data_IF_370650521484
#
_entry.id   IF_370650521484
#
_cell.length_a   1.000
_cell.length_b   1.000
_cell.length_c   1.000
_cell.angle_alpha   90.00
_cell.angle_beta   90.00
_cell.angle_gamma   90.00
#
_symmetry.space_group_name_H-M   'P 1'
#
loop_
_entity.id
_entity.type
_entity.pdbx_description
1 polymer ?
#
# COMPACT_ATOMS: atom_id res chain seq x y z
N UNK A 1 27.78 3.04 22.44
CA UNK A 1 27.52 3.48 20.68
C UNK A 1 27.00 4.37 20.04
N UNK A 2 27.82 4.29 19.21
CA UNK A 2 27.33 5.32 17.96
C UNK A 2 26.02 5.38 18.00
N UNK A 3 24.92 6.76 17.66
CA UNK A 3 23.63 6.60 17.38
C UNK A 3 23.47 6.43 15.81
N UNK A 4 22.37 5.57 15.66
CA UNK A 4 22.37 4.95 13.97
C UNK A 4 22.41 6.46 13.17
N UNK A 5 22.76 6.04 12.02
CA UNK A 5 22.75 7.73 11.49
C UNK A 5 21.22 7.62 10.85
N UNK A 6 20.09 8.59 11.09
CA UNK A 6 19.03 8.65 10.48
C UNK A 6 18.54 8.55 8.86
N UNK A 7 19.49 8.89 7.87
CA UNK A 7 19.81 8.69 6.82
C UNK A 7 19.82 6.92 6.45
N UNK A 8 21.27 6.31 7.10
CA UNK A 8 20.88 4.76 7.22
C UNK A 8 19.70 4.37 7.39
N UNK A 9 19.24 4.43 8.69
CA UNK A 9 17.40 3.85 8.64
C UNK A 9 16.60 4.40 7.76
N UNK A 10 16.25 5.61 6.98
CA UNK A 10 16.04 5.83 6.06
C UNK A 10 16.06 4.89 4.78
N UNK A 11 17.26 4.37 4.62
CA UNK A 11 18.18 3.82 3.14
C UNK A 11 17.19 2.55 3.38
N UNK A 12 17.92 1.78 4.68
CA UNK A 12 17.27 0.82 5.19
C UNK A 12 15.52 0.55 4.75
N UNK A 13 14.81 1.40 5.19
CA UNK A 13 13.34 1.77 5.58
C UNK A 13 12.97 1.43 3.47
N UNK A 14 13.60 2.43 3.14
CA UNK A 14 13.02 2.17 1.49
C UNK A 14 13.65 0.44 1.04
N UNK A 15 14.59 0.33 1.05
CA UNK A 15 15.22 -1.19 0.52
C UNK A 15 13.78 -1.83 1.14
N UNK A 16 13.25 -1.93 2.08
CA UNK A 16 12.76 -2.70 3.01
C UNK A 16 11.27 -2.43 2.02
N UNK A 17 10.28 -1.31 2.06
CA UNK A 17 9.34 -0.87 1.04
C UNK A 17 9.30 -1.42 -0.27
N UNK A 18 10.88 -1.82 -0.63
CA UNK A 18 10.82 -1.89 -2.33
C UNK A 18 10.73 -3.32 -2.60
N UNK A 19 10.87 -4.35 -1.62
CA UNK A 19 11.16 -5.82 -0.98
C UNK A 19 9.78 -6.16 -1.46
N UNK A 20 8.18 -5.20 -0.65
CA UNK A 20 6.80 -5.18 -0.80
C UNK A 20 6.10 -5.67 -1.89
N UNK A 21 6.48 -5.13 -3.43
CA UNK A 21 5.81 -5.28 -4.76
C UNK A 21 6.21 -6.44 -5.35
N UNK A 22 7.99 -6.29 -5.45
CA UNK A 22 8.56 -7.38 -6.57
C UNK A 22 7.58 -8.78 -6.31
N UNK A 23 7.38 -9.31 -5.59
CA UNK A 23 6.89 -10.51 -5.08
C UNK A 23 5.78 -10.69 -5.55
N UNK A 24 4.63 -9.95 -5.58
CA UNK A 24 3.66 -9.75 -6.24
C UNK A 24 3.44 -9.67 -7.60
N UNK A 25 3.66 -8.56 -7.98
CA UNK A 25 4.06 -7.83 -9.58
C UNK A 25 4.62 -8.66 -10.76
N UNK A 26 5.55 -9.83 -10.15
CA UNK A 26 6.99 -10.16 -11.15
C UNK A 26 6.04 -11.61 -12.17
N UNK A 27 4.59 -11.97 -11.44
CA UNK A 27 3.73 -13.00 -11.23
C UNK A 27 3.06 -12.78 -12.72
N UNK A 28 2.46 -11.47 -12.65
CA UNK A 28 1.28 -11.38 -13.87
C UNK A 28 1.82 -11.03 -15.28
N UNK A 29 3.38 -10.50 -15.50
CA UNK A 29 3.65 -10.86 -16.84
C UNK A 29 4.17 -12.47 -17.26
N UNK A 30 4.38 -13.41 -16.25
CA UNK A 30 4.58 -13.94 -16.36
C UNK A 30 3.69 -15.79 -16.47
N UNK A 31 2.18 -14.93 -16.12
CA UNK A 31 1.26 -15.76 -15.66
C UNK A 31 0.98 -16.91 -16.81
N UNK A 32 1.00 -16.36 -18.12
CA UNK A 32 0.36 -17.62 -18.99
C UNK A 32 0.85 -18.64 -19.10
N UNK A 33 2.54 -18.34 -19.22
CA UNK A 33 3.82 -19.10 -19.45
C UNK A 33 3.60 -20.24 -18.34
N UNK A 34 3.36 -19.67 -17.03
CA UNK A 34 2.88 -20.51 -15.81
C UNK A 34 2.50 -21.47 -15.89
N UNK A 35 0.93 -20.74 -16.06
CA UNK A 35 -0.27 -21.88 -16.34
C UNK A 35 -0.09 -22.92 -17.47
N UNK A 36 0.61 -22.77 -18.63
CA UNK A 36 1.06 -23.55 -19.33
C UNK A 36 2.04 -24.91 -19.39
N UNK A 37 3.11 -24.09 -18.23
CA UNK A 37 4.27 -25.17 -17.89
C UNK A 37 3.30 -26.15 -16.70
N UNK A 38 2.59 -25.50 -15.81
CA UNK A 38 1.98 -26.10 -14.80
C UNK A 38 0.82 -26.81 -14.70
N UNK A 39 0.31 -26.84 -15.81
CA UNK A 39 -1.27 -27.49 -15.88
C UNK A 39 -2.09 -26.35 -15.23
N UNK A 40 -2.47 -25.22 -14.95
CA UNK A 40 -2.73 -24.64 -13.85
C UNK A 40 -4.36 -23.62 -14.73
N UNK A 41 -5.99 -24.42 -14.22
CA UNK A 41 -6.69 -23.66 -14.35
C UNK A 41 -6.47 -21.92 -14.06
N UNK A 42 -7.46 -20.98 -15.13
CA UNK A 42 -7.34 -19.86 -14.82
C UNK A 42 -7.89 -19.96 -13.32
N UNK A 43 -8.72 -20.45 -12.47
CA UNK A 43 -8.74 -19.99 -10.82
C UNK A 43 -7.35 -20.25 -10.21
N UNK A 44 -7.08 -20.79 -10.57
CA UNK A 44 -5.55 -21.50 -9.60
C UNK A 44 -4.72 -20.78 -9.81
N UNK A 45 -4.72 -20.07 -10.85
CA UNK A 45 -3.53 -18.54 -11.87
C UNK A 45 -4.55 -17.40 -11.39
N UNK A 46 -5.47 -17.33 -10.77
CA UNK A 46 -5.53 -16.12 -10.08
C UNK A 46 -5.56 -16.45 -8.86
N UNK A 47 -5.20 -17.04 -8.08
CA UNK A 47 -5.12 -17.10 -6.47
C UNK A 47 -3.72 -16.94 -6.44
N UNK A 48 -2.51 -17.15 -7.31
CA UNK A 48 -1.74 -16.57 -7.23
C UNK A 48 -1.18 -14.56 -6.83
N UNK A 49 -1.97 -14.16 -7.63
CA UNK A 49 -2.09 -12.46 -7.24
C UNK A 49 -2.94 -12.28 -6.25
N UNK A 50 -3.87 -13.06 -5.98
CA UNK A 50 -5.26 -12.87 -4.54
C UNK A 50 -4.67 -13.03 -3.16
N UNK A 51 -4.47 -14.36 -2.89
CA UNK A 51 -3.34 -14.88 -1.85
C UNK A 51 -2.71 -13.70 -0.79
N UNK A 52 -1.88 -12.64 -1.78
CA UNK A 52 -0.84 -11.63 -0.79
C UNK A 52 -2.05 -10.68 -0.66
N UNK A 53 -2.55 -10.38 -1.10
CA UNK A 53 -4.03 -9.40 -0.86
C UNK A 53 -4.91 -9.91 0.26
N UNK A 54 -5.00 -11.00 -0.17
CA UNK A 54 -5.75 -11.78 1.34
C UNK A 54 -4.72 -11.63 2.57
N UNK A 55 -3.90 -12.51 2.57
CA UNK A 55 -2.48 -11.75 3.55
C UNK A 55 -2.91 -10.88 4.12
N UNK A 56 -3.04 -9.83 3.11
CA UNK A 56 -2.77 -7.94 3.89
C UNK A 56 -3.79 -8.00 3.92
N UNK A 57 -5.07 -8.61 4.30
CA UNK A 57 -6.35 -8.50 5.17
C UNK A 57 -6.26 -9.21 6.56
N UNK A 58 -5.90 -10.28 6.57
CA UNK A 58 -5.97 -11.27 7.71
C UNK A 58 -4.97 -11.19 8.65
N UNK A 59 -3.42 -10.86 7.80
CA UNK A 59 -2.07 -11.47 8.92
C UNK A 59 -2.11 -9.96 9.48
N UNK A 60 -2.22 -8.23 9.64
CA UNK A 60 -1.91 -7.54 9.84
C UNK A 60 -2.11 -7.79 11.58
N UNK A 61 -3.14 -7.87 11.64
CA UNK A 61 -3.58 -8.32 13.36
C UNK A 61 -2.64 -9.06 13.68
N UNK A 62 -2.03 -10.32 13.35
CA UNK A 62 -0.83 -11.11 14.23
C UNK A 62 0.41 -10.35 14.07
N UNK A 63 0.93 -9.21 12.82
CA UNK A 63 2.12 -8.95 13.10
C UNK A 63 2.23 -8.40 14.19
N UNK A 64 0.90 -7.22 14.27
CA UNK A 64 1.19 -5.77 15.62
C UNK A 64 1.36 -6.79 16.89
N UNK A 65 0.47 -7.92 17.17
CA UNK A 65 1.11 -8.79 18.47
C UNK A 65 2.44 -9.19 18.29
N UNK A 66 2.84 -9.63 17.20
CA UNK A 66 4.49 -10.12 17.10
C UNK A 66 5.26 -8.91 16.93
N UNK A 67 5.01 -7.68 16.67
CA UNK A 67 5.60 -6.45 17.11
C UNK A 67 5.83 -6.13 18.51
N UNK A 68 5.15 -6.41 19.22
CA UNK A 68 4.59 -5.77 20.47
C UNK A 68 5.73 -6.57 21.03
N UNK A 69 5.41 -8.23 20.88
CA UNK A 69 6.18 -9.19 21.52
C UNK A 69 7.96 -9.28 21.48
N UNK A 70 7.88 -9.33 20.42
CA UNK A 70 9.59 -9.60 19.58
C UNK A 70 10.34 -7.72 19.76
N UNK A 71 9.61 -7.00 19.47
CA UNK A 71 9.90 -5.47 18.87
C UNK A 71 10.20 -5.31 17.39
N UNK A 72 9.32 -4.61 17.31
CA UNK A 72 8.66 -4.02 16.20
C UNK A 72 9.58 -3.89 14.78
N UNK A 73 11.24 -3.78 15.04
CA UNK A 73 12.38 -3.93 13.89
C UNK A 73 12.84 -4.93 13.71
N UNK A 74 12.65 -6.12 14.79
CA UNK A 74 13.13 -7.34 14.55
C UNK A 74 11.91 -8.35 13.48
N UNK A 75 10.51 -7.84 13.82
CA UNK A 75 9.56 -8.10 12.83
C UNK A 75 9.34 -7.77 11.68
N UNK A 76 9.98 -6.41 11.42
CA UNK A 76 10.23 -6.24 10.18
C UNK A 76 11.13 -7.17 9.35
N UNK A 77 12.40 -7.14 9.75
CA UNK A 77 13.63 -7.51 9.50
C UNK A 77 12.82 -9.58 8.98
N UNK A 78 12.27 -9.99 10.03
CA UNK A 78 11.95 -11.68 9.90
C UNK A 78 10.64 -11.23 8.50
N UNK A 79 10.07 -10.04 8.31
CA UNK A 79 9.13 -10.38 7.38
C UNK A 79 9.90 -9.82 6.08
N UNK A 80 11.12 -9.11 6.05
CA UNK A 80 12.14 -8.97 4.76
C UNK A 80 12.72 -10.46 4.36
N UNK A 81 12.70 -11.14 5.49
CA UNK A 81 13.43 -12.61 5.30
C UNK A 81 12.73 -13.68 4.97
N UNK A 82 11.03 -13.69 5.44
CA UNK A 82 9.95 -14.66 4.69
C UNK A 82 9.58 -14.45 3.26
N UNK A 83 9.12 -12.86 3.06
CA UNK A 83 9.55 -12.32 1.17
C UNK A 83 10.78 -12.67 0.67
N UNK A 84 11.83 -12.47 1.02
CA UNK A 84 13.15 -13.14 0.40
C UNK A 84 13.04 -14.77 0.05
N UNK A 85 12.73 -15.84 1.12
CA UNK A 85 12.53 -16.45 1.06
C UNK A 85 11.79 -17.50 0.39
N UNK A 86 10.16 -16.44 0.68
CA UNK A 86 9.04 -17.18 -0.25
C UNK A 86 9.32 -16.54 -1.66
N UNK A 87 10.48 -15.79 -1.76
CA UNK A 87 10.52 -15.38 -3.66
C UNK A 87 11.61 -16.16 -4.32
N UNK A 88 12.68 -16.53 -3.28
CA UNK A 88 13.90 -17.75 -3.59
C UNK A 88 13.42 -18.77 -3.78
N UNK A 89 12.12 -19.48 -3.23
CA UNK A 89 12.01 -20.54 -3.10
C UNK A 89 11.71 -21.34 -4.54
N UNK A 90 11.12 -20.04 -5.43
CA UNK A 90 9.99 -20.09 -6.85
C UNK A 90 10.97 -20.52 -7.58
N UNK A 91 12.26 -20.85 -7.47
CA UNK A 91 13.52 -21.28 -8.04
C UNK A 91 12.69 -22.98 -8.23
N UNK A 92 12.97 -23.29 -7.56
CA UNK A 92 12.35 -24.91 -7.10
C UNK A 92 11.02 -25.30 -7.60
N UNK A 93 10.26 -24.42 -8.22
CA UNK A 93 8.82 -24.72 -8.51
C UNK A 93 8.89 -25.68 -9.45
N UNK A 94 8.00 -27.04 -9.05
CA UNK A 94 7.44 -28.16 -10.20
C UNK A 94 6.30 -28.39 -10.09
N UNK A 95 5.46 -27.74 -9.25
CA UNK A 95 3.81 -27.88 -8.92
C UNK A 95 3.37 -26.70 -8.68
N UNK A 96 1.84 -26.58 -9.05
CA UNK A 96 0.57 -25.67 -8.55
C UNK A 96 1.09 -25.25 -7.52
N UNK A 97 0.60 -26.38 -6.42
CA UNK A 97 1.10 -26.32 -5.02
C UNK A 97 1.92 -25.73 -4.47
N UNK A 98 3.00 -25.89 -4.71
CA UNK A 98 3.97 -25.24 -4.28
C UNK A 98 4.69 -23.91 -4.83
N UNK A 99 4.09 -23.11 -5.98
CA UNK A 99 4.09 -22.08 -5.87
C UNK A 99 2.91 -21.15 -5.24
N UNK A 100 2.11 -21.66 -4.63
CA UNK A 100 0.92 -21.57 -4.05
C UNK A 100 1.74 -21.19 -2.94
N UNK A 101 2.15 -22.39 -1.92
CA UNK A 101 2.71 -22.06 -0.71
C UNK A 101 3.98 -21.28 -0.54
N UNK A 102 4.91 -20.40 -1.65
CA UNK A 102 5.38 -20.04 -1.64
C UNK A 102 5.00 -18.72 -1.92
N UNK A 103 3.70 -18.70 -2.89
CA UNK A 103 2.99 -17.31 -2.86
C UNK A 103 2.40 -16.97 -1.20
N UNK A 104 1.95 -17.48 -0.70
CA UNK A 104 1.43 -17.35 0.66
C UNK A 104 2.78 -17.07 2.22
N UNK A 105 4.06 -17.63 1.89
CA UNK A 105 5.10 -17.30 2.41
C UNK A 105 5.65 -16.00 2.38
N UNK A 106 5.74 -15.33 0.94
CA UNK A 106 6.03 -14.53 0.82
C UNK A 106 4.49 -13.46 0.89
N UNK A 107 3.21 -13.49 0.35
CA UNK A 107 2.11 -12.53 1.21
C UNK A 107 2.30 -12.60 2.60
N UNK A 108 2.53 -13.49 3.61
CA UNK A 108 2.66 -13.68 5.31
C UNK A 108 3.41 -12.44 5.54
N UNK A 109 5.01 -12.39 4.59
CA UNK A 109 5.69 -11.31 5.07
C UNK A 109 5.55 -9.85 4.81
N UNK A 110 4.76 -9.99 3.49
CA UNK A 110 3.92 -8.31 3.12
C UNK A 110 2.78 -7.88 4.06
N UNK A 111 2.20 -8.93 4.36
CA UNK A 111 1.02 -8.08 5.30
C UNK A 111 1.60 -8.02 6.38
N UNK A 112 2.72 -7.91 7.04
CA UNK A 112 3.29 -8.17 8.53
C UNK A 112 3.98 -6.45 8.34
N UNK A 113 4.83 -6.57 7.33
CA UNK A 113 5.38 -5.29 6.92
C UNK A 113 5.17 -4.27 7.01
N UNK A 114 3.81 -4.49 6.24
CA UNK A 114 3.18 -2.87 5.93
C UNK A 114 2.97 -1.84 7.07
N UNK A 115 1.71 -2.62 8.22
CA UNK A 115 1.46 -1.66 9.27
C UNK A 115 2.86 -1.47 10.18
N UNK A 116 3.81 -2.58 10.34
CA UNK A 116 4.97 -2.26 11.39
C UNK A 116 5.89 -1.62 10.95
N UNK A 117 6.15 -0.92 9.56
CA UNK A 117 6.18 0.19 8.89
C UNK A 117 6.19 1.44 9.01
N UNK A 118 4.70 1.26 9.58
CA UNK A 118 4.10 2.82 9.96
C UNK A 118 4.65 3.15 11.33
N UNK A 119 4.29 2.16 12.10
CA UNK A 119 4.95 1.89 13.39
C UNK A 119 6.63 2.82 13.37
N UNK A 120 7.58 1.91 12.88
CA UNK A 120 8.58 2.69 12.34
C UNK A 120 8.67 3.73 12.23
N UNK A 121 8.10 4.32 11.21
CA UNK A 121 8.13 5.56 10.96
C UNK A 121 7.75 6.56 11.93
N UNK A 122 6.49 6.50 13.04
CA UNK A 122 6.08 7.24 13.71
C UNK A 122 7.32 6.86 15.09
N UNK A 123 8.46 5.96 15.13
CA UNK A 123 9.16 5.81 16.56
C UNK A 123 10.83 6.65 15.85
N UNK A 124 10.45 6.51 14.54
CA UNK A 124 11.89 7.04 13.99
C UNK A 124 12.10 8.22 13.54
N UNK A 125 11.02 8.60 12.69
CA UNK A 125 10.74 9.54 12.13
C UNK A 125 9.90 10.87 12.51
N UNK A 126 8.92 11.18 13.68
CA UNK A 126 8.20 11.77 14.11
C UNK A 126 7.28 12.71 13.63
N UNK A 127 8.65 13.88 13.39
CA UNK A 127 8.95 14.88 12.54
C UNK A 127 8.70 15.04 10.99
N UNK A 128 9.09 13.60 10.85
CA UNK A 128 9.55 13.47 8.91
C UNK A 128 8.22 12.89 8.39
N UNK A 129 6.98 12.32 8.92
CA UNK A 129 5.83 11.41 8.45
C UNK A 129 5.76 11.18 6.98
N UNK A 130 5.52 12.55 7.08
CA UNK A 130 4.98 12.78 4.90
C UNK A 130 6.07 12.34 4.37
N UNK A 131 7.24 12.76 4.50
CA UNK A 131 8.23 12.15 3.50
C UNK A 131 8.59 10.94 3.39
N UNK A 132 8.47 10.44 4.77
CA UNK A 132 8.71 8.93 4.47
C UNK A 132 7.32 8.01 4.18
N UNK A 133 6.21 8.50 4.64
CA UNK A 133 5.12 7.79 3.72
C UNK A 133 5.22 8.13 2.25
N UNK A 134 5.39 8.86 1.58
CA UNK A 134 5.85 9.43 0.53
C UNK A 134 6.92 8.58 -0.16
N UNK A 135 8.03 8.52 0.47
CA UNK A 135 8.78 7.32 0.20
C UNK A 135 8.67 5.90 0.23
N UNK A 136 7.75 5.74 1.18
CA UNK A 136 7.18 4.66 1.14
C UNK A 136 6.41 3.75 -0.11
N UNK A 137 5.64 5.10 -0.25
CA UNK A 137 4.82 4.73 -1.75
C UNK A 137 4.93 4.68 -2.61
N UNK A 138 6.41 5.50 -2.89
CA UNK A 138 7.04 5.59 -4.22
C UNK A 138 8.32 4.28 -4.24
N UNK A 139 8.88 3.65 -3.29
CA UNK A 139 9.86 2.82 -3.23
C UNK A 139 8.84 1.31 -3.97
N UNK A 140 7.59 0.86 -2.86
CA UNK A 140 6.73 0.38 -3.63
C UNK A 140 6.12 0.26 -5.74
N UNK A 141 6.03 1.40 -5.54
CA UNK A 141 5.44 1.65 -6.99
C UNK A 141 6.71 1.49 -7.81
N UNK A 142 8.01 2.18 -7.45
CA UNK A 142 9.49 1.29 -8.40
C UNK A 142 9.64 -0.25 -8.53
N UNK A 143 9.34 -0.43 -6.93
CA UNK A 143 9.44 -1.65 -6.92
C UNK A 143 8.05 -2.68 -7.52
N UNK A 144 6.95 -2.18 -7.88
CA UNK A 144 6.25 -3.09 -8.67
C UNK A 144 6.47 -2.76 -10.13
N UNK A 145 6.69 -1.52 -10.71
CA UNK A 145 7.57 -1.25 -12.10
C UNK A 145 8.57 -1.95 -12.26
N UNK A 146 9.46 -1.92 -11.76
CA UNK A 146 10.71 -3.07 -12.12
C UNK A 146 10.23 -4.53 -12.24
N UNK A 147 9.42 -4.93 -11.37
CA UNK A 147 9.08 -6.09 -11.59
C UNK A 147 8.13 -6.70 -12.63
N UNK A 148 7.44 -5.87 -13.09
CA UNK A 148 6.43 -6.02 -14.05
C UNK A 148 6.87 -5.70 -15.20
N UNK A 149 7.97 -4.91 -15.58
CA UNK A 149 8.57 -4.64 -16.39
C UNK A 149 9.99 -5.89 -16.77
N UNK A 150 10.42 -5.88 -16.02
CA UNK A 150 11.32 -6.67 -15.99
C UNK A 150 11.92 -8.08 -16.08
N UNK A 151 10.25 -8.93 -15.46
CA UNK A 151 9.82 -10.06 -14.88
C UNK A 151 10.11 -11.07 -16.63
N UNK A 152 9.53 -10.47 -17.43
CA UNK A 152 9.66 -10.95 -19.23
C UNK A 152 10.97 -10.64 -19.68
N UNK A 153 11.55 -9.87 -20.01
CA UNK A 153 12.99 -9.69 -20.85
C UNK A 153 13.92 -11.16 -19.58
N UNK A 154 13.77 -10.45 -18.63
CA UNK A 154 14.77 -11.98 -17.71
C UNK A 154 14.50 -13.07 -17.44
N UNK A 155 12.73 -13.38 -17.60
CA UNK A 155 12.32 -14.88 -18.11
C UNK A 155 12.90 -15.17 -19.67
N UNK A 156 13.12 -14.36 -20.41
CA UNK A 156 13.20 -14.57 -22.28
C UNK A 156 14.76 -15.35 -21.91
N UNK A 157 15.84 -14.23 -21.49
CA UNK A 157 17.23 -14.47 -21.34
C UNK A 157 17.52 -15.58 -20.12
N UNK A 158 16.72 -16.31 -18.88
CA UNK A 158 17.33 -17.14 -18.55
C UNK A 158 16.93 -18.45 -18.96
N UNK A 159 15.58 -18.30 -19.90
CA UNK A 159 14.73 -19.73 -20.57
C UNK A 159 13.93 -20.23 -19.31
N UNK A 160 13.91 -19.66 -18.21
CA UNK A 160 13.32 -19.76 -17.03
C UNK A 160 12.39 -18.65 -16.37
N UNK A 161 10.74 -18.78 -16.41
CA UNK A 161 9.97 -18.33 -15.38
C UNK A 161 10.25 -18.49 -14.23
N UNK A 162 10.79 -19.59 -13.50
CA UNK A 162 11.11 -19.61 -12.03
C UNK A 162 12.84 -19.21 -11.78
N UNK A 163 13.80 -18.76 -12.64
CA UNK A 163 14.33 -17.94 -12.58
C UNK A 163 14.38 -16.18 -12.01
N UNK A 164 13.50 -16.26 -13.29
CA UNK A 164 12.83 -14.81 -13.41
C UNK A 164 11.91 -14.73 -12.07
N UNK A 165 11.52 -15.31 -11.83
CA UNK A 165 10.55 -15.05 -10.14
C UNK A 165 11.64 -14.85 -8.84
N UNK A 166 12.23 -15.73 -9.05
CA UNK A 166 13.16 -16.21 -7.88
C UNK A 166 14.64 -14.94 -8.03
N UNK A 167 14.89 -14.31 -8.86
CA UNK A 167 15.67 -13.07 -9.10
C UNK A 167 14.89 -11.97 -8.09
N UNK A 168 14.17 -12.15 -7.88
CA UNK A 168 13.91 -10.40 -6.95
C UNK A 168 13.91 -11.03 -5.99
N UNK A 169 14.26 -12.05 -5.50
CA UNK A 169 15.03 -12.49 -3.97
C UNK A 169 16.06 -11.11 -3.76
N UNK A 170 16.85 -10.68 -4.55
CA UNK A 170 17.86 -10.44 -4.37
C UNK A 170 17.82 -8.81 -3.90
N UNK A 171 16.49 -8.28 -3.74
CA UNK A 171 15.99 -7.19 -2.99
C UNK A 171 16.29 -7.63 -1.82
N UNK A 172 15.92 -8.82 -1.08
CA UNK A 172 15.90 -9.35 0.10
C UNK A 172 16.86 -9.12 0.61
N UNK A 173 18.27 -10.05 -0.07
CA UNK A 173 19.70 -10.38 -0.12
C UNK A 173 19.87 -8.97 0.16
N UNK A 174 19.61 -8.11 -0.48
CA UNK A 174 20.77 -6.54 -0.24
C UNK A 174 19.63 -5.85 1.17
N UNK A 175 18.38 -5.62 1.28
CA UNK A 175 17.82 -5.14 2.50
C UNK A 175 18.28 -5.73 3.36
N UNK A 176 18.42 -6.83 3.37
CA UNK A 176 18.48 -7.77 5.31
C UNK A 176 20.13 -7.28 5.62
N UNK A 177 20.80 -7.26 5.27
CA UNK A 177 22.24 -6.75 5.62
C UNK A 177 22.13 -5.24 5.92
N UNK A 178 21.84 -4.55 4.90
CA UNK A 178 21.85 -3.04 5.66
C UNK A 178 20.55 -2.97 6.88
N UNK A 179 19.45 -3.65 6.69
CA UNK A 179 18.38 -3.72 7.82
C UNK A 179 19.13 -4.38 9.31
N UNK A 180 20.14 -4.86 9.39
CA UNK A 180 20.35 -5.49 10.42
C UNK A 180 21.64 -4.56 11.21
N UNK A 181 22.37 -3.89 9.93
CA UNK A 181 23.48 -3.16 10.16
C UNK A 181 23.12 -1.77 10.72
N UNK A 182 21.79 -1.51 9.93
CA UNK A 182 21.54 0.24 10.19
C UNK A 182 20.78 0.55 11.37
N UNK A 183 19.54 -0.87 11.71
CA UNK A 183 18.82 -0.73 12.29
C UNK A 183 18.58 -2.15 13.96
N UNK A 184 18.97 -3.11 13.23
CA UNK A 184 18.62 -4.54 14.65
C UNK A 184 19.86 -4.25 15.32
N UNK A 185 21.32 -3.80 15.05
CA UNK A 185 22.61 -3.52 15.86
C UNK A 185 21.83 -2.93 16.62
N UNK A 186 21.24 -1.71 16.79
CA UNK A 186 21.44 -0.15 17.60
C UNK A 186 19.84 -0.72 18.39
N UNK A 187 18.97 -1.77 18.17
CA UNK A 187 17.67 -1.54 18.26
C UNK A 187 17.97 -2.41 19.84
N UNK A 188 17.47 -1.86 20.91
CA UNK A 188 17.52 -2.40 22.07
C UNK A 188 16.07 -3.67 22.61
N UNK A 189 16.60 -4.60 22.93
CA UNK A 189 15.30 -5.55 23.15
C UNK A 189 14.22 -4.92 24.30
N UNK A 190 13.01 -5.04 23.94
CA UNK A 190 12.21 -4.55 24.55
C UNK A 190 11.82 -5.53 26.00
N UNK A 191 11.94 -4.41 27.26
CA UNK A 191 12.08 -5.08 28.57
C UNK A 191 10.95 -5.89 28.85
N UNK A 192 11.30 -6.92 29.91
CA UNK A 192 9.83 -7.21 30.13
C UNK A 192 8.59 -6.67 31.11
N UNK A 193 8.99 -5.92 31.29
CA UNK A 193 8.15 -4.71 31.81
C UNK A 193 7.36 -3.95 30.35
N UNK A 194 7.95 -3.86 29.61
CA UNK A 194 7.74 -3.33 28.33
C UNK A 194 6.55 -4.05 27.40
N UNK A 195 7.18 -5.35 27.39
CA UNK A 195 5.98 -6.72 26.89
C UNK A 195 5.38 -6.94 27.37
N UNK A 196 4.85 -6.44 28.97
CA UNK A 196 3.54 -7.00 29.85
C UNK A 196 2.59 -5.71 30.03
N UNK A 197 3.69 -4.52 29.14
CA UNK A 197 2.44 -3.30 29.31
C UNK A 197 1.44 -3.85 28.16
N UNK A 198 -0.07 -3.46 28.86
CA UNK A 198 -1.10 -3.96 27.92
C UNK A 198 -1.13 -3.53 26.56
N UNK A 199 -0.51 -4.76 25.84
CA UNK A 199 -0.81 -4.47 24.27
C UNK A 199 -1.90 -3.73 23.73
N UNK A 200 -1.74 -2.30 22.75
CA UNK A 200 -2.39 -2.09 21.91
C UNK A 200 -3.13 -3.01 20.96
N UNK A 201 -4.35 -2.77 21.34
CA UNK A 201 -5.37 -3.87 20.90
C UNK A 201 -5.58 -3.23 19.22
N UNK A 202 -6.36 -3.55 18.62
CA UNK A 202 -6.96 -2.74 17.47
C UNK A 202 -7.84 -2.22 17.77
N UNK A 203 -7.61 -0.56 17.51
CA UNK A 203 -8.87 0.34 17.70
C UNK A 203 -10.44 -0.32 17.11
N UNK A 204 -10.78 -1.24 17.19
CA UNK A 204 -12.41 -1.65 16.85
C UNK A 204 -13.51 -0.61 17.37
N UNK A 205 -13.61 0.23 18.48
CA UNK A 205 -14.62 0.98 19.10
C UNK A 205 -14.26 2.40 19.18
N UNK A 206 -13.71 2.57 17.89
CA UNK A 206 -13.33 3.83 17.57
C UNK A 206 -14.03 4.00 16.28
N UNK A 207 -14.52 5.20 15.89
CA UNK A 207 -15.47 6.27 14.94
C UNK A 207 -14.23 6.39 14.09
N UNK A 208 -12.97 6.65 14.67
CA UNK A 208 -12.43 7.58 13.74
C UNK A 208 -11.61 6.26 13.10
N UNK A 209 -11.02 5.57 13.89
CA UNK A 209 -10.73 4.34 13.22
C UNK A 209 -11.42 4.03 12.11
N UNK A 210 -12.87 3.45 11.96
CA UNK A 210 -13.45 3.04 11.23
C UNK A 210 -13.89 3.94 9.75
N UNK A 211 -13.57 5.22 10.08
CA UNK A 211 -13.66 6.28 9.11
C UNK A 211 -12.35 6.30 8.49
N UNK A 212 -11.03 6.61 8.71
CA UNK A 212 -9.90 6.05 8.32
C UNK A 212 -10.02 4.85 7.61
N UNK A 213 -10.54 3.81 8.36
CA UNK A 213 -10.14 2.41 7.79
C UNK A 213 -11.30 2.19 6.23
N UNK A 214 -12.54 2.93 6.16
CA UNK A 214 -13.29 3.12 4.95
C UNK A 214 -13.05 3.56 4.30
N UNK A 215 -12.45 5.16 4.83
CA UNK A 215 -11.39 5.94 3.54
C UNK A 215 -10.37 5.03 2.84
N UNK A 216 -9.45 4.76 3.26
CA UNK A 216 -8.95 3.54 2.72
C UNK A 216 -9.36 2.52 1.92
N UNK A 217 -10.33 1.87 2.46
CA UNK A 217 -11.16 0.71 1.57
C UNK A 217 -11.12 1.25 0.87
N UNK A 218 -12.31 2.34 0.67
CA UNK A 218 -12.61 3.21 -0.40
C UNK A 218 -11.59 2.84 -1.78
N UNK A 219 -10.67 3.71 -1.07
CA UNK A 219 -9.74 4.15 -2.23
C UNK A 219 -8.92 2.55 -2.43
N UNK A 220 -8.79 1.58 -1.72
CA UNK A 220 -8.55 0.22 -2.35
C UNK A 220 -9.39 0.06 -3.39
N UNK A 221 -10.90 -0.26 -3.28
CA UNK A 221 -11.75 -0.54 -4.21
C UNK A 221 -11.67 -0.14 -6.04
N UNK A 222 -11.52 1.63 -5.45
CA UNK A 222 -11.48 1.94 -7.41
C UNK A 222 -9.99 1.77 -7.08
N UNK A 223 -9.29 1.93 -6.59
CA UNK A 223 -7.57 1.31 -7.23
C UNK A 223 -7.22 -0.08 -8.17
N UNK A 224 -8.03 -1.19 -7.07
CA UNK A 224 -8.09 -2.21 -7.83
C UNK A 224 -9.17 -2.57 -9.09
N UNK A 225 -10.45 -1.76 -9.19
CA UNK A 225 -11.31 -1.98 -9.77
C UNK A 225 -10.63 -1.40 -11.04
N UNK A 226 -9.97 0.30 -10.96
CA UNK A 226 -9.11 0.50 -12.51
C UNK A 226 -7.89 -0.38 -12.59
N UNK A 227 -7.58 -1.20 -11.55
CA UNK A 227 -6.33 -2.27 -12.04
C UNK A 227 -6.81 -3.43 -13.21
N UNK A 228 -8.41 -3.60 -13.14
CA UNK A 228 -9.11 -4.64 -13.34
C UNK A 228 -9.31 -4.70 -15.00
N UNK A 229 -10.20 -3.19 -14.48
CA UNK A 229 -11.20 -2.88 -15.63
C UNK A 229 -11.04 -1.57 -15.94
N UNK A 230 -10.05 -0.99 -16.44
CA UNK A 230 -9.50 -0.17 -17.00
C UNK A 230 -9.41 -0.42 -18.70
N UNK A 231 -8.33 -1.38 -18.66
CA UNK A 231 -7.99 -1.88 -20.37
C UNK A 231 -9.20 -1.93 -20.63
N UNK A 232 -10.08 -3.55 -20.36
CA UNK A 232 -11.29 -3.55 -20.91
C UNK A 232 -12.36 -2.67 -21.36
N UNK A 233 -12.62 -1.66 -20.40
CA UNK A 233 -13.33 -0.77 -20.86
C UNK A 233 -12.80 0.27 -22.06
N UNK A 234 -11.15 0.24 -21.77
CA UNK A 234 -11.16 1.20 -23.10
C UNK A 234 -11.09 0.41 -24.45
N UNK A 235 -11.10 -1.25 -24.45
CA UNK A 235 -10.89 -1.63 -25.42
C UNK A 235 -12.46 -1.87 -25.92
N UNK A 236 -13.61 -1.91 -25.23
CA UNK A 236 -14.36 -1.38 -25.65
C UNK A 236 -15.18 -0.34 -26.23
N UNK A 237 -14.36 1.09 -25.76
CA UNK A 237 -14.62 1.99 -26.53
C UNK A 237 -14.14 1.84 -27.92
N UNK A 238 -13.62 0.89 -28.30
CA UNK A 238 -13.08 1.03 -29.83
C UNK A 238 -11.98 0.87 -29.98
N UNK A 239 -10.90 1.44 -28.78
CA UNK A 239 -9.41 1.27 -28.94
C UNK A 239 -8.63 0.23 -28.98
N UNK A 240 -7.34 -0.65 -29.53
CA UNK A 240 -6.84 -1.53 -29.83
C UNK A 240 -6.15 -1.69 -28.24
N UNK A 241 -6.12 -3.62 -27.99
CA UNK A 241 -5.13 -3.66 -26.58
C UNK A 241 -4.46 -3.24 -26.51
N UNK A 242 -3.42 -2.85 -27.23
CA UNK A 242 -2.36 -1.75 -26.61
C UNK A 242 -2.04 -0.82 -26.28
N UNK A 243 -3.02 0.01 -26.79
CA UNK A 243 -3.59 1.13 -26.64
C UNK A 243 -4.35 0.99 -25.10
N UNK A 244 -5.23 0.48 -25.21
CA UNK A 244 -6.12 -0.06 -23.80
C UNK A 244 -4.61 -0.81 -22.54
N UNK A 245 -3.57 -1.07 -22.67
CA UNK A 245 -2.84 -1.27 -21.88
C UNK A 245 -2.32 -0.27 -21.67
N UNK A 246 -1.39 0.65 -22.65
CA UNK A 246 -0.89 1.56 -22.14
C UNK A 246 -1.23 2.68 -21.03
N UNK A 247 -2.97 2.34 -21.30
CA UNK A 247 -3.68 3.36 -20.26
C UNK A 247 -3.23 2.86 -18.95
N UNK A 248 -3.39 1.95 -18.66
CA UNK A 248 -3.07 0.95 -17.10
C UNK A 248 -1.77 1.44 -16.69
N UNK A 249 -0.48 2.09 -18.20
CA UNK A 249 1.27 1.74 -17.72
C UNK A 249 0.79 3.48 -16.98
N UNK A 250 -0.03 4.22 -18.09
CA UNK A 250 -0.37 5.77 -17.32
C UNK A 250 -0.80 5.93 -16.00
N UNK A 251 -2.15 5.50 -16.01
CA UNK A 251 -2.35 5.19 -14.10
C UNK A 251 -1.37 4.96 -13.53
N UNK A 252 -0.43 3.98 -13.85
CA UNK A 252 0.70 3.54 -12.39
C UNK A 252 1.81 4.56 -12.75
N UNK A 253 2.30 4.86 -13.49
CA UNK A 253 3.59 5.85 -13.86
C UNK A 253 3.19 7.22 -13.15
N UNK A 254 1.62 7.97 -13.57
CA UNK A 254 1.55 8.97 -13.10
C UNK A 254 1.49 9.22 -11.43
N UNK A 255 1.65 8.14 -10.74
CA UNK A 255 1.41 7.94 -9.30
C UNK A 255 2.87 8.25 -9.05
N UNK A 256 4.20 8.21 -9.58
CA UNK A 256 5.45 7.62 -9.06
C UNK A 256 5.92 9.41 -8.96
N UNK A 257 5.71 10.57 -10.11
CA UNK A 257 6.05 11.73 -9.86
C UNK A 257 5.42 12.72 -8.87
N UNK A 258 3.75 12.14 -8.68
CA UNK A 258 2.84 12.91 -7.79
C UNK A 258 3.57 12.23 -6.48
N UNK A 259 4.07 11.07 -6.17
CA UNK A 259 3.96 10.90 -4.84
C UNK A 259 5.19 11.31 -4.22
N UNK A 260 6.05 11.61 -5.28
CA UNK A 260 7.71 12.32 -5.07
C UNK A 260 7.23 14.11 -4.34
N UNK A 261 6.59 14.47 -5.36
CA UNK A 261 6.47 15.73 -5.14
C UNK A 261 5.27 16.15 -4.19
N UNK A 262 4.49 15.11 -3.62
CA UNK A 262 3.38 15.15 -2.63
C UNK A 262 4.51 15.78 -1.68
N UNK A 263 5.75 15.37 -0.53
CA UNK A 263 5.92 15.93 0.32
C UNK A 263 6.06 17.36 0.25
N UNK A 264 6.43 17.58 -0.89
CA UNK A 264 7.17 19.18 -0.94
C UNK A 264 5.46 20.53 -0.86
N UNK A 265 4.76 19.63 -1.89
CA UNK A 265 3.36 20.20 -1.67
C UNK A 265 2.65 20.48 -0.54
N UNK A 266 2.68 18.82 0.84
CA UNK A 266 2.14 19.21 1.33
C UNK A 266 2.61 20.18 2.62
N UNK A 267 3.89 20.58 2.59
CA UNK A 267 4.41 21.69 3.45
C UNK A 267 4.22 23.00 2.88
N UNK A 268 3.53 23.32 1.55
CA UNK A 268 3.14 24.02 1.68
C UNK A 268 1.75 24.99 1.70
N UNK A 269 1.15 23.24 1.67
CA UNK A 269 -0.02 23.21 2.00
C UNK A 269 -0.59 22.30 2.95
N UNK A 270 -0.87 22.59 4.10
CA UNK A 270 -0.59 21.22 5.31
C UNK A 270 -2.15 20.62 5.06
N UNK A 271 -3.15 21.25 4.35
CA UNK A 271 -4.39 20.79 4.83
C UNK A 271 -5.03 19.48 4.08
N UNK A 272 -4.76 18.15 5.29
CA UNK A 272 -5.43 16.56 4.83
C UNK A 272 -6.67 16.83 3.78
N UNK A 273 -7.06 17.65 4.29
CA UNK A 273 -8.89 17.55 3.87
C UNK A 273 -8.92 18.62 2.46
N UNK A 274 -7.96 19.53 1.50
CA UNK A 274 -7.82 19.44 0.52
C UNK A 274 -7.06 18.67 -0.24
N UNK A 275 -6.12 18.05 0.21
CA UNK A 275 -5.44 16.80 -0.65
C UNK A 275 -6.35 15.71 -1.21
N UNK A 276 -7.10 15.59 0.13
CA UNK A 276 -8.28 14.29 0.13
C UNK A 276 -9.68 14.91 -1.04
N UNK A 277 -9.83 16.18 -1.05
CA UNK A 277 -11.01 16.41 -1.95
C UNK A 277 -10.18 16.77 -3.50
N UNK A 278 -8.77 17.20 -3.52
CA UNK A 278 -7.91 17.21 -4.68
C UNK A 278 -7.49 15.94 -5.80
N UNK A 279 -7.32 14.89 -4.91
CA UNK A 279 -7.58 13.70 -5.24
C UNK A 279 -8.72 12.67 -5.74
N UNK A 280 -9.63 13.11 -4.94
CA UNK A 280 -11.20 12.26 -5.26
C UNK A 280 -11.61 13.31 -6.32
N UNK A 281 -11.64 14.91 -6.45
CA UNK A 281 -11.63 15.57 -7.59
C UNK A 281 -10.99 14.83 -9.22
N UNK A 282 -9.56 14.57 -8.85
CA UNK A 282 -9.25 14.39 -10.32
C UNK A 282 -9.37 12.95 -10.81
N UNK A 283 -9.41 12.07 -9.66
CA UNK A 283 -10.78 11.04 -10.13
C UNK A 283 -11.84 10.81 -10.56
N UNK A 284 -12.77 11.64 -10.05
CA UNK A 284 -13.92 11.85 -10.57
C UNK A 284 -14.07 12.44 -12.04
N UNK A 285 -13.06 13.43 -12.51
CA UNK A 285 -12.75 13.87 -13.52
C UNK A 285 -12.70 12.97 -14.75
N UNK A 286 -11.34 12.35 -14.50
CA UNK A 286 -11.02 11.06 -15.44
C UNK A 286 -12.23 10.34 -15.43
N UNK A 287 -13.23 9.78 -14.39
CA UNK A 287 -13.77 8.95 -14.82
C UNK A 287 -15.30 9.45 -15.11
N UNK A 288 -15.23 10.73 -15.38
CA UNK A 288 -16.18 11.24 -16.29
C UNK A 288 -15.97 11.57 -17.48
N UNK A 289 -14.52 12.24 -17.82
CA UNK A 289 -14.04 12.25 -19.17
C UNK A 289 -13.93 10.30 -19.73
N UNK A 290 -13.69 9.48 -19.19
CA UNK A 290 -14.03 7.89 -19.31
C UNK A 290 -15.26 7.38 -20.29
N UNK A 291 -16.44 8.22 -19.22
CA UNK A 291 -17.65 7.79 -19.25
C UNK A 291 -18.03 8.88 -20.83
N UNK A 292 -17.51 9.94 -20.83
CA UNK A 292 -18.30 10.74 -21.98
C UNK A 292 -17.31 10.06 -23.42
N UNK A 293 -16.28 9.43 -23.23
CA UNK A 293 -14.96 8.56 -24.69
C UNK A 293 -14.54 9.78 -24.62
N UNK A 294 -13.99 10.74 -23.97
CA UNK A 294 -13.24 12.08 -24.40
C UNK A 294 -11.77 11.72 -23.87
N UNK A 295 -10.87 11.34 -24.61
CA UNK A 295 -9.62 11.92 -23.99
C UNK A 295 -8.62 10.49 -23.11
N UNK A 296 -8.84 9.40 -23.59
CA UNK A 296 -8.58 8.23 -22.61
C UNK A 296 -7.54 8.34 -21.48
N UNK A 297 -7.00 8.43 -22.13
CA UNK A 297 -4.83 9.13 -21.92
C UNK A 297 -4.99 10.23 -21.27
N UNK A 298 -5.56 11.41 -21.33
CA UNK A 298 -6.01 11.74 -20.18
C UNK A 298 -6.25 11.57 -18.77
N UNK A 299 -7.60 11.15 -19.25
CA UNK A 299 -8.44 10.42 -18.12
C UNK A 299 -7.51 9.51 -17.19
N UNK A 300 -6.79 8.39 -17.94
CA UNK A 300 -6.02 7.75 -17.22
C UNK A 300 -5.31 8.17 -16.08
N UNK A 301 -4.17 9.79 -16.60
CA UNK A 301 -3.83 10.22 -15.63
C UNK A 301 -4.03 10.79 -14.81
N UNK A 302 -5.51 11.81 -15.12
CA UNK A 302 -6.69 11.92 -14.38
C UNK A 302 -6.26 11.46 -12.81
N UNK A 303 -6.66 9.90 -13.07
CA UNK A 303 -7.37 9.09 -12.45
C UNK A 303 -6.04 8.07 -11.47
N UNK A 304 -4.72 8.42 -12.29
CA UNK A 304 -3.70 8.18 -11.76
C UNK A 304 -3.25 9.07 -10.29
N UNK A 305 -3.45 10.51 -10.48
CA UNK A 305 -3.04 11.72 -9.74
C UNK A 305 -4.01 11.41 -8.57
N UNK A 306 -5.13 10.55 -8.35
CA UNK A 306 -5.93 10.44 -7.39
C UNK A 306 -5.30 9.49 -6.66
N UNK A 307 -4.60 8.13 -6.94
CA UNK A 307 -3.94 7.58 -5.49
C UNK A 307 -2.65 7.77 -5.45
N UNK A 308 -2.38 8.49 -6.18
CA UNK A 308 -0.38 9.11 -5.82
C UNK A 308 -0.66 10.15 -4.96
N UNK A 309 -1.92 11.22 -4.65
CA UNK A 309 -1.92 11.87 -3.55
C UNK A 309 -2.72 11.22 -2.32
N UNK A 310 -3.83 10.43 -2.60
CA UNK A 310 -4.77 9.89 -1.92
C UNK A 310 -4.12 8.55 -0.84
N UNK A 311 -3.14 7.63 -1.27
CA UNK A 311 -2.17 6.65 -0.59
C UNK A 311 -1.69 7.39 0.13
N UNK A 312 -0.52 7.98 0.13
CA UNK A 312 -0.09 8.87 1.18
C UNK A 312 -0.42 9.22 2.02
N UNK A 313 -1.69 10.12 1.70
CA UNK A 313 -2.76 10.83 3.08
C UNK A 313 -3.23 9.83 4.14
N UNK A 314 -3.73 8.49 3.30
CA UNK A 314 -4.52 7.54 4.09
C UNK A 314 -3.57 6.47 5.10
N UNK A 315 -2.49 6.53 4.32
CA UNK A 315 -1.09 5.94 5.29
C UNK A 315 -1.08 6.30 6.30
N UNK A 316 -0.86 7.86 5.86
CA UNK A 316 -0.29 8.38 7.18
C UNK A 316 -1.23 9.05 8.31
N UNK A 317 -2.92 9.41 7.55
CA UNK A 317 -3.79 9.46 8.72
C UNK A 317 -3.56 8.91 9.79
N UNK A 318 -3.20 7.46 10.13
CA UNK A 318 -3.57 6.58 11.19
C UNK A 318 -2.38 7.06 12.32
N UNK A 319 -1.46 7.17 11.05
CA UNK A 319 -0.15 7.53 12.11
C UNK A 319 -0.26 8.75 13.09
N UNK A 320 -0.54 9.55 12.57
CA UNK A 320 -0.81 11.46 12.80
C UNK A 320 -2.32 11.22 13.91
N UNK A 321 -2.86 10.47 13.83
CA UNK A 321 -4.28 10.36 14.83
C UNK A 321 -3.89 10.03 16.45
N UNK A 322 -2.91 9.39 16.62
CA UNK A 322 -2.31 8.50 17.67
C UNK A 322 -0.59 9.34 18.02
N UNK A 323 -0.23 9.15 19.55
CA UNK A 323 0.94 9.54 19.82
C UNK A 323 1.92 8.85 20.03
N UNK A 324 1.53 7.27 20.26
CA UNK A 324 3.16 6.09 20.29
C UNK A 324 2.75 5.52 19.02
N UNK A 325 3.88 5.02 18.95
CA UNK A 325 4.56 4.04 17.77
C UNK A 325 3.49 2.21 17.75
N UNK A 326 3.41 1.90 18.75
CA UNK A 326 2.49 0.68 18.94
C UNK A 326 1.24 1.65 18.54
N UNK A 327 0.64 2.41 19.29
CA UNK A 327 -0.73 2.95 18.18
C UNK A 327 -0.49 3.09 17.17
N UNK A 328 -0.02 3.65 16.43
CA UNK A 328 0.34 3.94 15.01
C UNK A 328 0.45 2.44 14.52
N UNK A 329 1.16 1.63 14.93
CA UNK A 329 0.84 0.35 14.12
C UNK A 329 -0.34 -0.75 14.47
N UNK A 330 -0.78 -0.37 15.53
CA UNK A 330 -2.35 -0.63 15.79
C UNK A 330 -3.55 -0.20 14.88
N UNK A 331 -3.61 0.93 14.33
CA UNK A 331 -4.58 2.16 13.88
C UNK A 331 -4.01 1.41 12.13
N UNK A 332 -3.03 1.51 12.07
CA UNK A 332 -2.73 1.25 10.59
C UNK A 332 -2.70 -0.16 10.10
N UNK A 333 -2.88 -1.12 10.99
CA UNK A 333 -2.77 -2.46 10.64
C UNK A 333 -4.46 -2.50 10.26
N UNK A 334 -5.68 -1.80 11.53
CA UNK A 334 -6.64 -2.17 11.28
C UNK A 334 -7.36 -1.08 9.96
N UNK A 335 -6.59 -0.27 9.55
CA UNK A 335 -7.02 0.44 7.94
C UNK A 335 -6.15 -0.44 7.25
N UNK A 336 -5.26 -1.18 7.00
CA UNK A 336 -4.74 -1.99 5.81
C UNK A 336 -5.33 -3.02 5.87
N UNK A 337 -5.77 -3.73 6.92
CA UNK A 337 -6.27 -5.37 6.69
C UNK A 337 -7.99 -5.53 6.93
N UNK A 338 -8.66 -3.97 7.34
CA UNK A 338 -10.04 -4.11 6.84
C UNK A 338 -10.46 -3.75 5.73
N UNK A 339 -9.26 -2.68 5.48
CA UNK A 339 -9.70 -1.71 4.06
C UNK A 339 -8.65 -2.70 2.79
N UNK A 340 -8.04 -3.40 2.88
CA UNK A 340 -7.58 -4.64 1.60
C UNK A 340 -9.04 -5.74 2.05
N UNK A 341 -9.47 -5.75 2.37
CA UNK A 341 -10.69 -6.82 2.42
C UNK A 341 -11.82 -6.15 1.51
N UNK A 342 -12.14 -4.94 1.94
CA UNK A 342 -13.17 -3.91 1.38
C UNK A 342 -12.67 -3.92 -0.28
N UNK A 343 -10.82 -3.33 -0.43
CA UNK A 343 -10.65 -3.36 -1.34
C UNK A 343 -11.14 -4.39 -2.54
N UNK A 344 -10.86 -5.62 -2.23
CA UNK A 344 -10.77 -7.00 -2.57
C UNK A 344 -11.97 -6.74 -3.41
N UNK A 345 -13.29 -6.33 -2.86
CA UNK A 345 -14.32 -6.62 -3.49
C UNK A 345 -14.81 -5.76 -4.34
N UNK A 346 -14.35 -4.76 -4.64
CA UNK A 346 -14.20 -3.50 -5.34
C UNK A 346 -14.41 -4.65 -7.50
N UNK A 347 -13.37 -5.38 -7.86
CA UNK A 347 -13.46 -5.72 -8.60
C UNK A 347 -14.31 -6.87 -8.98
N UNK A 348 -14.80 -7.51 -7.88
CA UNK A 348 -15.62 -8.82 -8.12
C UNK A 348 -16.95 -8.08 -8.39
N UNK A 349 -17.55 -7.22 -7.78
CA UNK A 349 -18.76 -6.09 -7.46
C UNK A 349 -18.93 -5.99 -9.73
N UNK A 350 -17.79 -4.86 -9.91
CA UNK A 350 -17.56 -4.39 -11.16
C UNK A 350 -18.15 -5.82 -11.97
N UNK A 351 -17.45 -7.34 -11.87
CA UNK A 351 -17.58 -8.07 -12.37
C UNK A 351 -19.17 -8.46 -12.84
N UNK A 352 -19.79 -8.90 -11.25
CA UNK A 352 -21.29 -9.34 -10.96
C UNK A 352 -21.79 -8.42 -11.81
N UNK A 353 -21.74 -6.31 -11.25
CA UNK A 353 -22.50 -5.62 -12.56
C UNK A 353 -21.96 -6.01 -14.07
N UNK A 354 -21.16 -6.26 -14.28
CA UNK A 354 -21.06 -6.61 -16.33
C UNK A 354 -21.19 -7.61 -16.51
N UNK A 355 -21.64 -8.74 -15.82
CA UNK A 355 -22.26 -9.86 -16.19
C UNK A 355 -23.78 -9.64 -16.23
N UNK A 356 -24.36 -8.64 -15.01
CA UNK A 356 -25.66 -8.73 -15.28
C UNK A 356 -26.00 -7.72 -16.74
N UNK A 357 -25.47 -6.81 -16.34
CA UNK A 357 -25.82 -5.62 -17.51
C UNK A 357 -25.29 -6.14 -18.75
N UNK A 358 -24.31 -7.07 -18.84
CA UNK A 358 -24.18 -7.70 -20.39
C UNK A 358 -23.21 -6.85 -21.32
N UNK A 359 -22.76 -5.75 -20.69
CA UNK A 359 -22.06 -4.34 -21.07
C UNK A 359 -20.97 -3.87 -19.64
N UNK A 360 -19.89 -3.02 -20.50
CA UNK A 360 -19.26 -2.33 -19.63
C UNK A 360 -19.83 -0.54 -19.19
N UNK A 361 -21.47 -0.01 -19.88
CA UNK A 361 -21.78 0.73 -19.60
C UNK A 361 -22.02 1.35 -18.24
N UNK A 362 -22.28 0.44 -17.87
CA UNK A 362 -22.28 1.00 -15.80
C UNK A 362 -21.43 1.14 -14.89
N UNK A 363 -19.95 0.23 -15.45
CA UNK A 363 -19.03 -0.19 -14.56
C UNK A 363 -18.35 1.80 -14.39
N UNK A 364 -18.39 2.57 -15.35
CA UNK A 364 -17.59 3.98 -14.80
C UNK A 364 -18.43 4.74 -14.40
N UNK A 365 -20.19 4.81 -13.95
CA UNK A 365 -20.84 5.19 -12.99
C UNK A 365 -20.99 4.73 -11.97
N UNK A 366 -20.56 3.69 -11.54
CA UNK A 366 -20.65 3.19 -10.67
C UNK A 366 -18.77 3.27 -10.00
N UNK A 367 -18.06 3.57 -10.56
CA UNK A 367 -16.63 4.03 -10.09
C UNK A 367 -16.84 5.77 -9.46
N UNK A 368 -17.67 6.40 -10.40
CA UNK A 368 -17.48 7.64 -9.91
C UNK A 368 -18.84 7.94 -8.65
N UNK A 369 -19.84 7.04 -8.63
CA UNK A 369 -20.37 6.82 -7.11
C UNK A 369 -19.78 6.54 -6.00
N UNK A 370 -18.48 5.29 -6.78
CA UNK A 370 -18.03 4.71 -5.16
C UNK A 370 -16.80 6.18 -4.78
N UNK A 371 -16.54 6.98 -6.23
CA UNK A 371 -15.26 8.30 -5.86
C UNK A 371 -15.85 9.30 -4.85
N UNK A 372 -17.21 9.45 -5.36
CA UNK A 372 -18.20 10.41 -4.47
C UNK A 372 -17.99 10.33 -3.25
N UNK A 373 -18.85 8.99 -2.58
CA UNK A 373 -18.71 8.52 -1.43
C UNK A 373 -17.64 8.21 -0.50
N UNK A 374 -16.26 7.73 -1.71
CA UNK A 374 -14.90 7.91 -1.14
C UNK A 374 -14.87 9.77 -0.72
N UNK A 375 -15.20 10.25 -1.93
CA UNK A 375 -14.62 11.92 -0.81
C UNK A 375 -15.35 12.11 0.10
N UNK A 376 -16.76 11.79 0.58
CA UNK A 376 -17.73 12.16 1.57
C UNK A 376 -16.94 11.30 3.17
N UNK A 377 -16.78 10.42 2.77
CA UNK A 377 -16.04 9.62 3.74
C UNK A 377 -14.61 10.21 4.22
N UNK A 378 -13.55 10.76 3.61
CA UNK A 378 -12.37 11.28 3.57
C UNK A 378 -12.56 12.26 4.01
N UNK A 379 -13.82 13.42 4.12
CA UNK A 379 -13.75 14.46 4.51
C UNK A 379 -14.09 14.39 5.94
N UNK A 380 -14.69 13.22 6.54
CA UNK A 380 -15.52 12.88 8.08
C UNK A 380 -13.83 12.33 8.76
N UNK A 381 -13.37 11.44 8.03
CA UNK A 381 -11.87 10.88 8.68
C UNK A 381 -11.15 12.28 8.77
N UNK A 382 -10.95 13.28 7.61
CA UNK A 382 -10.05 13.77 8.12
C UNK A 382 -10.27 15.29 9.58
N UNK A 383 -11.68 14.88 9.99
CA UNK A 383 -11.67 16.00 10.79
C UNK A 383 -11.21 15.68 12.15
N UNK A 384 -10.26 16.86 13.11
CA UNK A 384 -9.51 16.35 14.15
C UNK A 384 -10.63 15.68 15.16
N UNK A 385 -9.55 14.77 15.59
CA UNK A 385 -10.03 14.02 17.07
C UNK A 385 -10.06 14.81 18.27
N UNK A 386 -11.11 15.36 19.06
CA UNK A 386 -11.26 15.55 19.90
C UNK A 386 -10.57 16.03 21.15
N UNK A 387 -9.07 14.91 21.15
CA UNK A 387 -7.64 14.89 21.96
C UNK A 387 -7.12 16.03 21.16
N UNK A 388 -6.83 16.10 19.97
CA UNK A 388 -6.40 17.10 19.36
C UNK A 388 -6.60 18.97 19.39
N UNK A 389 -8.31 19.03 19.57
CA UNK A 389 -8.35 20.31 20.11
C UNK A 389 -8.29 20.27 20.93
N UNK A 390 -8.63 19.59 22.04
CA UNK A 390 -8.21 20.36 23.82
C UNK A 390 -6.64 20.11 23.68
N UNK A 391 -5.83 19.79 23.35
CA UNK A 391 -4.25 20.16 23.40
C UNK A 391 -4.24 21.18 23.01
N UNK A 392 -4.71 21.65 21.47
CA UNK A 392 -4.57 22.93 20.53
C UNK A 392 -5.09 24.26 21.70
N UNK A 393 -6.72 24.07 22.38
CA UNK A 393 -6.99 24.92 23.36
C UNK A 393 -5.75 24.80 24.35
N UNK A 394 -5.66 24.07 25.14
CA UNK A 394 -4.88 23.84 26.41
C UNK A 394 -2.72 24.69 26.22
N UNK A 395 -2.89 24.83 24.80
CA UNK A 395 -1.93 25.41 24.26
C UNK A 395 -2.14 26.69 24.36
N UNK A 396 -3.04 26.74 23.63
CA UNK A 396 -3.52 28.44 23.19
C UNK A 396 -3.77 29.11 24.81
N UNK A 397 -4.32 28.17 25.84
CA UNK A 397 -4.23 29.02 27.11
C UNK A 397 -3.45 29.03 27.86
N UNK A 398 -2.41 27.97 27.81
CA UNK A 398 -0.92 28.46 28.28
C UNK A 398 -0.30 29.50 27.47
N UNK A 399 -0.49 29.75 26.51
CA UNK A 399 -0.11 31.13 25.53
C UNK A 399 -0.26 32.25 26.08
N UNK A 400 -1.37 32.20 26.35
CA UNK A 400 -2.51 33.45 27.34
C UNK A 400 -2.17 33.67 28.59
N UNK A 401 -1.64 33.17 29.11
CA UNK A 401 -1.47 32.63 30.59
C UNK A 401 0.03 32.73 30.92
N UNK A 402 0.67 33.77 30.28
CA UNK A 402 2.40 33.80 30.72
C UNK A 402 2.09 35.25 30.23
N UNK A 403 2.19 35.96 31.93
CA UNK A 403 2.23 37.01 32.27
C UNK A 403 3.22 38.05 31.56
N UNK A 404 3.06 39.13 30.81
CA UNK A 404 4.15 40.25 30.56
C UNK A 404 4.90 40.28 31.93
N UNK A 405 6.25 39.85 31.68
CA UNK A 405 7.17 40.07 32.65
C UNK A 405 8.04 41.26 32.15
N UNK A 406 7.11 42.56 32.54
CA UNK A 406 8.10 43.97 32.48
C UNK A 406 8.92 43.36 32.97
#
# INVERSE_FOLDING_TARGET
>A
MRKPSLFMMAVAFILAALNLRPAMNSISPMLQAIQRDLGMSALLASLLTSIPVLCMGIFPAFAVKLGQRAGLERVIGWSIAVIGAGTVLRWFTGSSAYLLLTTVLSGLGIAAAGPLLSGFIKQHFPAKVPVMISLYTVSMAVGAALASGLSLPLSVRAHSWQESLAFWAILAAVALPVWWWSVLRHTRRPDRAERSAKAAGLPWNSAKAWALTLSFGLLAVLFFSVTAWLPPVVEHMGYGKAYAANMLVLFSLTQIPVGLLFPHLLRRLPSRRFWLALGALSMAAGFLMLWMSVAPWLAAILIGIGPGVLFPVNLMMPIEAVSDAQQATAWSAMTQSVGYVIGAIGPMLLGVIHDAAGSYTLLIPVLLAVTLAMAGVQQLAAKPGAAKVINKQRAKEKETALPLAE
#
